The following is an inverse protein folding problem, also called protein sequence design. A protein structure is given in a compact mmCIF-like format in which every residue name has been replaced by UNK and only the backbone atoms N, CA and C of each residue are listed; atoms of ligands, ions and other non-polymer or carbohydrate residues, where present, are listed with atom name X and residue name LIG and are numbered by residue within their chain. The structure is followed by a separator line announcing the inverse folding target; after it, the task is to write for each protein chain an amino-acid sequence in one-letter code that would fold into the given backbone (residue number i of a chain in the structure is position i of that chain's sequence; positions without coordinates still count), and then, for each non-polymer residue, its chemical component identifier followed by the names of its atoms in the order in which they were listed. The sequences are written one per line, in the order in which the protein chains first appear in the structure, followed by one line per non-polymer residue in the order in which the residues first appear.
data_IF_055903051690
#
_entry.id   IF_055903051690
#
_cell.length_a   1.000
_cell.length_b   1.000
_cell.length_c   1.000
_cell.angle_alpha   90.00
_cell.angle_beta   90.00
_cell.angle_gamma   90.00
#
_symmetry.space_group_name_H-M   'P 1'
#
loop_
_entity.id
_entity.type
_entity.pdbx_description
1 polymer ?
#
# COMPACT_ATOMS: atom_id res chain seq x y z
N UNK A 1 -35.90 5.80 15.74
CA UNK A 1 -34.79 6.67 16.60
C UNK A 1 -33.65 6.94 15.49
N UNK A 2 -33.21 6.80 14.62
CA UNK A 2 -32.61 7.69 13.08
C UNK A 2 -32.97 8.99 13.20
N UNK A 3 -34.33 8.95 12.37
CA UNK A 3 -35.01 10.22 11.93
C UNK A 3 -35.24 11.20 13.10
N UNK A 4 -34.96 11.23 14.36
CA UNK A 4 -34.49 12.01 15.30
C UNK A 4 -33.49 12.77 15.29
N UNK A 5 -32.30 11.80 15.23
CA UNK A 5 -31.18 11.81 15.16
C UNK A 5 -30.52 12.95 14.29
N UNK A 6 -30.75 12.56 12.89
CA UNK A 6 -30.51 13.42 11.66
C UNK A 6 -31.35 14.76 11.99
N UNK A 7 -32.32 14.74 12.42
CA UNK A 7 -33.46 15.92 12.39
C UNK A 7 -32.37 17.14 13.31
N UNK A 8 -31.67 16.28 14.58
CA UNK A 8 -30.85 17.07 15.55
C UNK A 8 -30.21 17.36 14.95
N UNK A 9 -28.99 16.41 14.08
CA UNK A 9 -27.92 16.95 13.30
C UNK A 9 -28.49 18.19 11.81
N UNK A 10 -29.45 18.20 11.52
CA UNK A 10 -30.02 19.17 10.80
C UNK A 10 -30.32 20.71 11.14
N UNK A 11 -30.52 20.70 12.72
CA UNK A 11 -30.50 21.81 13.32
C UNK A 11 -28.99 22.08 14.13
N UNK A 12 -27.79 21.24 14.20
CA UNK A 12 -26.59 21.62 14.78
C UNK A 12 -25.86 22.15 13.16
N UNK A 13 -26.15 21.93 12.32
CA UNK A 13 -25.61 22.26 11.27
C UNK A 13 -26.11 23.59 10.18
N UNK A 14 -27.31 23.87 10.42
CA UNK A 14 -28.42 24.34 9.69
C UNK A 14 -28.49 23.75 8.37
N UNK A 15 -28.95 22.27 8.16
CA UNK A 15 -29.08 22.00 6.66
C UNK A 15 -30.60 22.06 6.83
N UNK A 16 -31.20 22.41 5.68
CA UNK A 16 -33.32 22.18 5.38
C UNK A 16 -33.31 23.23 6.86
N UNK A 17 -32.32 23.62 7.89
CA UNK A 17 -33.55 24.35 8.68
C UNK A 17 -32.73 25.50 9.57
N UNK A 18 -33.15 26.23 10.36
CA UNK A 18 -32.56 27.52 10.57
C UNK A 18 -31.51 26.76 11.93
N UNK A 19 -30.10 27.10 12.02
CA UNK A 19 -29.19 26.43 12.97
C UNK A 19 -29.88 26.87 14.50
N UNK A 20 -30.08 25.72 14.73
CA UNK A 20 -30.41 25.92 16.76
C UNK A 20 -29.98 24.80 17.59
N UNK A 21 -29.43 25.55 18.22
CA UNK A 21 -28.51 24.13 18.93
C UNK A 21 -29.50 24.16 20.39
N UNK A 22 -30.80 23.97 20.46
CA UNK A 22 -31.34 23.84 21.83
C UNK A 22 -32.39 23.33 21.45
N UNK A 23 -32.52 23.03 19.89
CA UNK A 23 -33.48 22.24 19.14
C UNK A 23 -32.64 21.10 18.87
N UNK A 24 -31.42 21.00 18.55
CA UNK A 24 -30.45 19.84 18.22
C UNK A 24 -30.42 19.22 19.58
N UNK A 25 -30.39 19.58 20.29
CA UNK A 25 -30.14 19.23 21.77
C UNK A 25 -31.05 18.33 22.39
N UNK A 26 -32.61 18.71 22.11
CA UNK A 26 -33.76 18.66 22.17
C UNK A 26 -33.77 17.18 21.58
N UNK A 27 -33.86 17.60 20.18
CA UNK A 27 -34.11 15.90 19.30
C UNK A 27 -33.26 14.92 19.86
N UNK A 28 -31.73 15.09 19.64
CA UNK A 28 -31.00 13.99 20.37
C UNK A 28 -31.46 13.73 21.44
N UNK A 29 -31.75 14.14 22.88
CA UNK A 29 -32.12 14.16 23.86
C UNK A 29 -33.44 12.97 23.78
N UNK A 30 -34.28 13.12 22.53
CA UNK A 30 -35.62 12.64 22.59
C UNK A 30 -35.40 11.16 22.14
N UNK A 31 -33.82 11.07 21.27
CA UNK A 31 -33.53 9.85 20.77
C UNK A 31 -32.67 9.02 21.37
N UNK A 32 -31.83 9.20 22.57
CA UNK A 32 -31.46 9.06 23.70
C UNK A 32 -31.80 8.42 24.65
N UNK A 33 -33.20 8.75 25.05
CA UNK A 33 -33.69 8.23 26.22
C UNK A 33 -34.73 6.85 25.38
N UNK A 34 -34.62 6.95 23.77
CA UNK A 34 -34.91 5.60 23.49
C UNK A 34 -34.25 4.91 23.50
N UNK A 35 -33.00 5.00 23.40
CA UNK A 35 -31.74 3.64 23.64
C UNK A 35 -30.69 3.79 22.85
N UNK A 36 -30.83 4.96 21.41
CA UNK A 36 -29.62 5.16 20.52
C UNK A 36 -28.54 5.50 21.01
N UNK A 37 -27.78 4.55 20.63
CA UNK A 37 -26.35 4.79 21.30
C UNK A 37 -26.00 6.18 20.85
N UNK A 38 -25.85 6.79 19.59
CA UNK A 38 -25.17 7.74 19.08
C UNK A 38 -25.47 9.11 19.67
N UNK A 39 -26.90 9.30 19.48
CA UNK A 39 -27.89 10.09 20.58
C UNK A 39 -27.12 10.33 21.91
N UNK A 40 -27.35 9.37 22.63
CA UNK A 40 -26.60 9.01 23.89
C UNK A 40 -25.19 9.73 23.72
N UNK A 41 -23.87 9.58 22.90
CA UNK A 41 -22.57 10.02 23.35
C UNK A 41 -23.01 11.38 22.56
N UNK A 42 -23.93 11.69 21.88
CA UNK A 42 -23.91 13.42 21.36
C UNK A 42 -24.60 14.44 22.31
N UNK A 43 -25.96 13.53 23.56
CA UNK A 43 -26.23 14.57 24.33
C UNK A 43 -25.20 14.54 25.46
N UNK A 44 -23.82 13.33 25.65
CA UNK A 44 -23.20 13.57 26.62
C UNK A 44 -22.37 14.65 26.14
N UNK A 45 -22.03 14.70 24.83
CA UNK A 45 -21.26 15.76 24.50
C UNK A 45 -21.58 17.24 24.37
N UNK A 46 -22.75 17.58 24.25
CA UNK A 46 -23.43 18.55 24.67
C UNK A 46 -23.40 19.16 26.01
N UNK A 47 -24.09 18.55 26.95
CA UNK A 47 -23.51 18.13 28.70
C UNK A 47 -21.75 18.75 28.64
N UNK A 48 -20.99 17.78 28.08
CA UNK A 48 -19.44 18.31 27.99
C UNK A 48 -18.96 19.78 28.13
N UNK A 49 -19.92 20.25 26.35
CA UNK A 49 -19.00 21.24 26.19
C UNK A 49 -20.46 22.31 26.34
N UNK A 50 -20.86 22.24 26.98
CA UNK A 50 -22.51 23.01 27.27
C UNK A 50 -23.18 23.66 25.66
N UNK A 51 -23.37 23.16 24.50
CA UNK A 51 -23.83 23.45 23.18
C UNK A 51 -25.56 22.75 23.40
N UNK A 52 -26.29 23.93 23.24
CA UNK A 52 -27.35 23.74 23.40
C UNK A 52 -28.56 23.40 24.68
N UNK A 53 -27.46 22.91 25.81
CA UNK A 53 -28.08 22.59 26.89
C UNK A 53 -26.91 23.57 28.04
N UNK A 54 -26.84 23.68 29.46
CA UNK A 54 -26.12 24.18 30.13
C UNK A 54 -24.60 23.39 30.36
N UNK A 55 -23.97 23.39 30.63
CA UNK A 55 -22.84 22.31 30.83
C UNK A 55 -22.86 21.26 32.02
N UNK A 56 -22.44 20.40 32.16
CA UNK A 56 -23.21 19.83 32.93
C UNK A 56 -22.31 18.19 32.90
N UNK A 57 -20.90 18.01 34.09
CA UNK A 57 -20.28 16.91 33.67
C UNK A 57 -20.52 15.20 33.96
N UNK A 58 -21.79 16.01 34.89
CA UNK A 58 -22.46 14.34 35.53
C UNK A 58 -23.04 13.91 35.10
N UNK A 59 -23.52 14.75 33.93
CA UNK A 59 -24.59 14.32 32.86
C UNK A 59 -24.28 13.58 31.56
N UNK A 60 -23.07 14.83 31.76
CA UNK A 60 -22.21 13.77 30.11
C UNK A 60 -21.83 13.00 30.30
N UNK A 61 -20.59 11.92 31.76
CA UNK A 61 -20.79 10.76 31.86
C UNK A 61 -21.60 9.86 32.25
N UNK A 62 -23.40 10.38 32.87
CA UNK A 62 -24.20 9.19 32.66
C UNK A 62 -24.66 9.10 31.30
N UNK A 63 -24.55 10.02 30.58
CA UNK A 63 -24.97 9.36 28.96
C UNK A 63 -23.47 8.40 28.02
N UNK A 64 -22.34 9.16 28.64
CA UNK A 64 -21.28 8.17 28.08
C UNK A 64 -21.22 6.27 28.90
N UNK A 65 -21.75 6.57 29.93
CA UNK A 65 -22.23 5.03 30.71
C UNK A 65 -23.29 4.79 30.05
N UNK A 66 -24.29 5.44 29.39
CA UNK A 66 -25.40 4.41 28.83
C UNK A 66 -25.15 4.25 27.38
N UNK A 67 -24.18 5.31 27.02
CA UNK A 67 -23.66 4.80 25.05
C UNK A 67 -22.36 3.47 25.54
N UNK A 68 -21.56 3.67 25.99
CA UNK A 68 -20.28 2.47 26.59
C UNK A 68 -21.27 1.03 26.89
N UNK A 69 -22.38 1.18 27.44
CA UNK A 69 -22.87 -0.14 27.91
C UNK A 69 -23.90 -0.26 26.21
N UNK A 70 -24.29 -0.18 25.46
CA UNK A 70 -24.41 -0.13 24.18
C UNK A 70 -23.61 -0.77 23.34
N UNK A 71 -22.16 -1.19 23.92
CA UNK A 71 -20.74 -1.06 23.45
C UNK A 71 -20.30 -0.55 22.04
N UNK A 72 -20.91 0.92 22.24
CA UNK A 72 -20.65 2.00 21.27
C UNK A 72 -18.99 2.75 21.75
N UNK A 73 -18.18 2.36 20.88
CA UNK A 73 -16.84 2.49 21.33
C UNK A 73 -16.79 4.14 21.53
N UNK A 74 -17.36 5.16 20.41
CA UNK A 74 -17.50 6.64 21.05
C UNK A 74 -17.52 6.83 22.31
N UNK A 75 -18.86 6.36 22.62
CA UNK A 75 -19.01 6.55 24.39
C UNK A 75 -18.40 5.51 25.53
N UNK A 76 -17.69 4.81 24.47
CA UNK A 76 -16.46 4.16 26.02
C UNK A 76 -15.51 4.72 25.91
N UNK A 77 -15.28 5.63 24.58
CA UNK A 77 -13.89 6.38 24.85
C UNK A 77 -14.14 7.69 25.08
N UNK A 78 -14.94 8.54 25.39
CA UNK A 78 -15.96 9.59 25.80
C UNK A 78 -15.74 9.39 27.38
N UNK A 79 -16.31 8.27 27.50
CA UNK A 79 -16.40 8.13 29.20
C UNK A 79 -14.92 7.63 30.25
N UNK A 80 -13.41 6.90 28.87
CA UNK A 80 -12.27 6.94 29.50
C UNK A 80 -12.09 8.28 29.26
N UNK A 81 -12.41 9.58 28.84
CA UNK A 81 -11.83 10.58 28.47
C UNK A 81 -12.47 11.43 29.69
N UNK A 82 -12.89 10.80 30.05
CA UNK A 82 -14.02 12.01 31.72
C UNK A 82 -13.44 11.15 33.01
N UNK A 83 -13.16 10.11 32.86
CA UNK A 83 -12.28 9.48 34.02
C UNK A 83 -10.55 9.95 33.96
N UNK A 84 -10.16 10.05 33.04
CA UNK A 84 -8.89 10.33 32.79
C UNK A 84 -8.68 12.12 33.33
N UNK A 85 -9.63 12.67 33.08
CA UNK A 85 -9.45 14.59 33.49
C UNK A 85 -10.35 15.08 34.56
N UNK A 86 -10.90 13.77 35.25
CA UNK A 86 -11.84 14.20 36.27
C UNK A 86 -13.11 14.62 36.32
N UNK A 87 -13.33 14.35 35.13
CA UNK A 87 -15.20 15.29 34.31
C UNK A 87 -16.15 14.92 35.00
N UNK A 88 -16.84 15.62 35.90
CA UNK A 88 -17.63 14.75 36.61
C UNK A 88 -17.65 13.98 37.33
N UNK A 89 -16.90 13.21 37.57
CA UNK A 89 -15.92 11.55 37.90
C UNK A 89 -14.59 11.99 38.69
N UNK A 90 -14.42 11.37 39.71
CA UNK A 90 -13.14 11.01 40.57
C UNK A 90 -12.10 11.15 39.33
N UNK A 91 -10.87 11.64 39.13
CA UNK A 91 -9.96 11.17 38.32
C UNK A 91 -9.38 9.71 38.47
N UNK A 92 -9.13 9.24 37.70
CA UNK A 92 -8.83 7.45 38.16
C UNK A 92 -8.04 7.01 36.43
N UNK A 93 -7.10 7.02 36.40
CA UNK A 93 -6.34 5.81 35.53
C UNK A 93 -6.42 4.89 35.26
N UNK A 94 -6.82 3.76 35.88
CA UNK A 94 -6.59 2.54 35.91
C UNK A 94 -7.96 2.31 34.99
N UNK A 95 -9.64 2.90 35.62
CA UNK A 95 -10.70 3.01 35.21
C UNK A 95 -10.43 3.56 33.58
N UNK A 96 -9.49 4.54 33.35
CA UNK A 96 -9.86 5.22 32.02
C UNK A 96 -8.72 3.94 31.05
N UNK A 97 -7.94 3.79 31.51
CA UNK A 97 -7.36 2.46 31.49
C UNK A 97 -7.85 1.54 30.58
N UNK A 98 -8.81 0.80 31.38
CA UNK A 98 -9.69 -0.26 31.26
C UNK A 98 -10.73 0.38 29.92
N UNK A 99 -11.38 0.96 30.40
CA UNK A 99 -12.21 1.59 29.04
C UNK A 99 -11.77 2.06 27.87
N UNK A 100 -10.16 2.24 27.80
CA UNK A 100 -9.60 2.48 26.28
C UNK A 100 -9.09 1.26 25.90
N UNK A 101 -9.04 0.21 26.88
CA UNK A 101 -8.80 -0.97 26.35
C UNK A 101 -10.19 -1.81 25.62
N UNK A 102 -11.39 -1.78 26.84
CA UNK A 102 -12.58 -2.26 26.10
C UNK A 102 -13.15 -1.06 25.15
N UNK A 103 -12.66 -0.29 24.85
CA UNK A 103 -13.06 0.90 23.59
C UNK A 103 -12.52 0.10 22.25
N UNK A 104 -11.14 -0.26 22.26
CA UNK A 104 -10.35 -1.08 21.31
C UNK A 104 -11.23 -2.18 20.79
N UNK A 105 -11.28 -3.03 22.20
CA UNK A 105 -12.10 -4.34 22.01
C UNK A 105 -13.37 -4.02 21.06
N UNK A 106 -14.21 -3.19 21.57
CA UNK A 106 -15.13 -3.12 21.13
C UNK A 106 -15.09 -2.05 19.12
N UNK A 107 -13.91 -1.47 19.25
CA UNK A 107 -13.55 -1.14 18.14
C UNK A 107 -12.04 -0.80 17.69
N UNK A 108 -11.51 -1.29 17.11
CA UNK A 108 -10.22 -1.16 17.24
C UNK A 108 -9.32 0.27 16.97
N UNK A 109 -10.45 0.73 15.66
CA UNK A 109 -9.57 2.02 14.94
C UNK A 109 -10.06 3.24 15.75
N UNK A 110 -11.60 3.17 15.95
CA UNK A 110 -11.61 4.44 17.16
C UNK A 110 -11.41 4.14 18.21
N UNK A 111 -11.53 3.10 19.39
CA UNK A 111 -10.37 3.07 20.32
C UNK A 111 -8.73 3.34 19.94
N UNK A 112 -8.33 3.44 19.50
CA UNK A 112 -6.93 3.86 18.53
C UNK A 112 -6.65 5.39 19.19
N UNK A 113 -7.60 5.64 17.39
CA UNK A 113 -7.67 7.45 17.75
C UNK A 113 -8.24 8.13 18.64
N UNK A 114 -9.33 7.44 19.70
CA UNK A 114 -9.23 8.17 20.82
C UNK A 114 -8.54 8.25 21.92
N UNK A 115 -7.65 7.19 21.98
CA UNK A 115 -6.70 7.51 22.83
C UNK A 115 -4.98 8.36 22.34
N UNK A 116 -5.18 8.14 21.26
CA UNK A 116 -4.13 9.64 19.79
C UNK A 116 -4.67 10.75 20.29
N UNK A 117 -6.04 10.94 20.32
CA UNK A 117 -7.14 12.36 20.49
C UNK A 117 -7.07 12.97 21.33
N UNK A 118 -6.73 12.09 22.80
CA UNK A 118 -6.77 12.39 23.78
C UNK A 118 -5.40 12.99 24.07
N UNK A 119 -4.25 12.63 23.41
CA UNK A 119 -2.96 13.39 23.63
C UNK A 119 -2.13 12.43 24.84
N UNK A 120 -2.59 11.27 24.89
CA UNK A 120 -2.25 10.48 25.88
C UNK A 120 -1.34 9.19 25.10
N UNK A 121 -0.03 9.44 26.14
CA UNK A 121 1.04 8.13 25.59
C UNK A 121 0.91 6.64 25.53
N UNK A 122 0.43 6.35 24.55
CA UNK A 122 -0.08 5.27 24.30
C UNK A 122 0.47 3.70 25.16
N UNK A 123 1.92 4.18 25.25
CA UNK A 123 3.23 3.15 25.86
C UNK A 123 2.43 3.22 27.31
N UNK A 124 1.96 4.20 28.06
CA UNK A 124 1.32 3.98 29.70
C UNK A 124 0.19 2.99 29.90
N UNK A 125 -0.87 2.54 28.25
CA UNK A 125 -1.89 2.09 28.59
C UNK A 125 -1.71 0.70 28.15
N UNK A 126 -1.11 0.47 27.05
CA UNK A 126 -1.24 -1.02 25.85
C UNK A 126 -0.37 -1.84 26.52
N UNK A 127 0.38 -1.66 27.27
CA UNK A 127 1.65 -3.28 27.98
C UNK A 127 1.07 -5.06 27.43
N UNK A 128 -0.42 -4.95 26.79
CA UNK A 128 -0.44 -6.40 27.10
C UNK A 128 -1.34 -6.44 26.02
N UNK A 129 -1.85 -5.30 24.71
CA UNK A 129 -2.14 -6.26 23.63
C UNK A 129 -2.04 -5.02 22.77
N UNK A 130 -1.11 -4.67 22.34
CA UNK A 130 -0.30 -4.16 21.22
C UNK A 130 1.23 -4.73 21.13
N UNK A 131 1.64 -5.37 20.06
CA UNK A 131 2.91 -5.71 19.81
C UNK A 131 4.50 -4.63 20.36
N UNK A 132 4.62 -4.79 21.69
CA UNK A 132 5.74 -3.70 22.01
C UNK A 132 6.64 -4.80 21.26
N UNK A 133 7.25 -4.88 19.81
CA UNK A 133 8.39 -5.37 19.58
C UNK A 133 9.24 -4.21 20.42
N UNK A 134 9.98 -4.66 21.54
CA UNK A 134 11.24 -4.18 22.31
C UNK A 134 11.16 -2.55 22.72
N UNK A 135 11.76 -2.61 23.66
CA UNK A 135 12.46 -1.07 24.02
C UNK A 135 13.16 -0.61 23.24
N UNK A 136 13.52 -0.77 22.29
CA UNK A 136 14.40 -0.82 21.42
C UNK A 136 14.11 0.43 20.37
N UNK A 137 15.40 0.91 20.00
CA UNK A 137 15.17 1.62 18.86
C UNK A 137 14.74 1.43 17.52
N UNK A 138 14.47 -0.01 16.96
CA UNK A 138 14.63 -0.98 16.14
C UNK A 138 13.36 -1.58 16.04
N UNK A 139 12.15 -2.03 15.09
CA UNK A 139 11.27 -2.72 15.02
C UNK A 139 11.54 -3.82 14.06
N UNK A 140 11.44 -4.99 14.25
CA UNK A 140 11.80 -6.50 14.06
C UNK A 140 10.64 -7.08 14.10
N UNK A 141 10.19 -7.38 13.34
CA UNK A 141 8.74 -8.23 13.36
C UNK A 141 9.31 -9.75 12.83
N UNK A 142 9.00 -10.69 13.99
CA UNK A 142 9.47 -12.14 13.39
C UNK A 142 7.53 -13.04 13.31
N UNK A 143 7.52 -12.87 12.43
CA UNK A 143 6.30 -13.54 11.86
C UNK A 143 5.08 -12.98 12.71
N UNK A 144 4.03 -13.28 12.10
CA UNK A 144 2.54 -13.06 12.57
C UNK A 144 2.32 -13.84 14.01
N UNK A 145 3.17 -14.48 14.64
CA UNK A 145 3.09 -14.87 16.05
C UNK A 145 2.52 -13.40 16.82
N UNK A 146 2.38 -12.47 16.75
CA UNK A 146 2.72 -11.81 17.77
C UNK A 146 0.91 -10.74 17.46
N UNK A 147 0.47 -10.55 16.18
CA UNK A 147 -0.58 -9.53 15.74
C UNK A 147 -1.75 -9.24 16.56
N UNK A 148 -2.20 -8.59 17.21
CA UNK A 148 -3.34 -8.55 17.68
C UNK A 148 -4.22 -8.20 16.67
N UNK A 149 -5.17 -8.58 16.24
CA UNK A 149 -6.33 -8.58 15.03
C UNK A 149 -5.74 -7.71 14.01
N UNK A 150 -4.99 -8.41 12.81
CA UNK A 150 -4.17 -8.06 11.29
C UNK A 150 -3.86 -7.10 11.60
N UNK A 151 -3.74 -6.24 13.17
CA UNK A 151 -3.29 -4.66 12.82
C UNK A 151 -2.06 -4.49 13.76
N UNK A 152 -0.85 -3.64 13.06
CA UNK A 152 0.16 -3.26 14.35
C UNK A 152 0.14 -2.08 14.48
N UNK A 153 0.91 -1.58 15.14
CA UNK A 153 1.32 -0.39 15.94
C UNK A 153 2.54 0.16 16.38
N UNK A 154 2.97 0.91 15.96
CA UNK A 154 4.02 1.59 15.53
C UNK A 154 4.56 2.80 17.05
N UNK A 155 5.04 2.59 18.10
CA UNK A 155 5.18 3.28 19.43
C UNK A 155 5.92 4.97 18.62
N UNK A 156 6.27 5.37 19.68
CA UNK A 156 6.80 6.94 19.40
C UNK A 156 8.32 6.65 19.98
N UNK A 157 8.97 5.44 20.16
CA UNK A 157 10.49 4.91 20.21
C UNK A 157 10.87 4.54 19.07
N UNK A 158 10.19 4.06 18.36
CA UNK A 158 10.40 2.87 17.49
C UNK A 158 11.40 4.31 16.41
N UNK A 159 12.79 4.41 16.12
CA UNK A 159 13.59 4.86 15.03
C UNK A 159 13.59 4.35 14.05
N UNK A 160 14.30 3.15 13.65
CA UNK A 160 14.46 2.12 12.47
C UNK A 160 13.63 0.96 12.30
N UNK A 161 12.98 0.86 11.34
CA UNK A 161 12.33 -0.71 10.67
C UNK A 161 13.02 -0.93 9.68
N UNK A 162 13.39 -2.28 10.18
CA UNK A 162 14.10 -3.25 9.18
C UNK A 162 13.25 -3.35 8.29
N UNK A 163 13.71 -3.65 6.63
CA UNK A 163 13.53 -4.22 5.57
C UNK A 163 12.67 -6.10 5.78
N UNK A 164 13.39 -6.62 6.77
CA UNK A 164 12.60 -7.63 6.56
C UNK A 164 11.51 -7.46 7.90
N UNK A 165 11.18 -6.52 8.59
CA UNK A 165 10.09 -6.31 9.80
C UNK A 165 8.61 -7.00 9.07
N UNK A 166 8.70 -7.09 7.92
CA UNK A 166 7.11 -7.35 7.27
C UNK A 166 7.37 -8.34 6.56
N UNK A 167 8.70 -9.35 6.46
CA UNK A 167 8.72 -10.65 6.00
C UNK A 167 7.81 -11.63 7.34
N UNK A 168 6.88 -12.56 5.88
CA UNK A 168 5.88 -13.30 6.40
C UNK A 168 4.54 -12.04 7.42
N UNK A 169 4.56 -11.00 7.25
CA UNK A 169 2.79 -10.50 7.13
C UNK A 169 1.84 -10.29 6.73
N UNK A 170 1.34 -11.77 6.68
CA UNK A 170 0.38 -12.01 5.19
C UNK A 170 -0.96 -11.62 5.59
N UNK A 171 -0.94 -11.87 7.05
CA UNK A 171 -2.58 -11.30 7.68
C UNK A 171 -2.96 -9.75 7.98
N UNK A 172 -1.72 -8.72 7.93
CA UNK A 172 -1.63 -7.41 8.35
C UNK A 172 -2.47 -6.78 7.61
N UNK A 173 -3.26 -6.20 7.94
CA UNK A 173 -4.42 -5.31 7.07
C UNK A 173 -3.76 -3.78 7.65
N UNK A 174 -3.69 -3.19 8.84
CA UNK A 174 -3.08 -2.03 9.26
C UNK A 174 -2.14 -1.84 9.81
N UNK A 175 -1.27 -0.49 9.44
CA UNK A 175 -0.02 -0.25 10.30
C UNK A 175 -0.77 0.66 11.06
N UNK A 176 -0.41 0.93 12.06
CA UNK A 176 -0.58 2.92 12.71
C UNK A 176 0.35 2.93 13.75
N UNK A 177 0.72 4.24 13.75
CA UNK A 177 1.70 5.49 14.14
C UNK A 177 1.81 6.26 15.02
N UNK A 178 1.93 6.02 16.19
CA UNK A 178 1.87 7.57 17.10
C UNK A 178 2.22 8.44 16.29
N UNK A 179 1.58 9.14 16.73
CA UNK A 179 1.36 10.62 16.03
C UNK A 179 3.22 11.89 16.60
N UNK A 180 3.27 11.15 18.02
CA UNK A 180 4.91 11.63 18.50
C UNK A 180 6.26 10.81 17.78
N UNK A 181 5.67 9.47 17.14
CA UNK A 181 6.98 9.47 16.32
C UNK A 181 7.72 10.45 15.16
N UNK A 182 8.95 10.59 15.54
CA UNK A 182 9.58 11.28 14.95
C UNK A 182 9.79 10.69 13.38
N UNK A 183 10.22 9.59 13.11
CA UNK A 183 10.33 8.79 11.53
C UNK A 183 9.59 8.70 10.75
N UNK A 184 8.12 8.20 11.11
CA UNK A 184 7.31 7.57 10.80
C UNK A 184 5.84 8.14 10.62
N UNK A 185 4.83 7.63 9.94
CA UNK A 185 3.20 8.18 9.95
C UNK A 185 2.34 7.34 9.80
N UNK A 186 1.23 6.91 9.38
CA UNK A 186 0.60 6.43 9.10
C UNK A 186 -0.76 6.84 8.12
N UNK A 187 -1.20 6.38 7.28
CA UNK A 187 -2.50 7.10 6.48
C UNK A 187 -3.05 5.77 6.31
N UNK A 188 -4.74 6.07 6.45
CA UNK A 188 -5.29 4.94 6.05
C UNK A 188 -4.70 3.66 6.48
N UNK A 189 -4.12 3.70 7.59
CA UNK A 189 -3.27 1.94 7.57
C UNK A 189 -2.07 1.55 6.99
N UNK A 190 -1.60 2.74 5.95
CA UNK A 190 -0.66 2.31 5.28
C UNK A 190 0.58 3.00 5.96
N UNK A 191 2.02 2.56 6.22
CA UNK A 191 2.84 3.20 6.41
C UNK A 191 3.61 3.95 5.55
N UNK A 192 4.09 5.38 5.97
CA UNK A 192 5.43 6.20 4.97
C UNK A 192 6.09 6.58 6.10
N UNK A 193 6.86 7.31 5.42
CA UNK A 193 7.95 8.52 6.90
C UNK A 193 7.16 9.32 7.35
N UNK A 194 7.84 10.32 8.11
CA UNK A 194 7.23 11.21 8.75
C UNK A 194 6.51 12.18 7.83
N UNK A 195 7.66 12.96 7.10
CA UNK A 195 6.54 14.04 6.21
C UNK A 195 5.30 13.70 5.10
N UNK A 196 5.09 12.26 4.97
CA UNK A 196 4.19 11.89 4.58
C UNK A 196 4.39 11.24 2.70
N UNK A 197 5.53 11.56 2.63
CA UNK A 197 6.09 11.45 0.95
C UNK A 197 6.65 10.13 0.58
N UNK A 198 6.85 9.59 1.00
CA UNK A 198 7.36 7.90 0.90
C UNK A 198 6.87 6.92 1.64
N UNK A 199 5.71 6.13 1.10
CA UNK A 199 5.21 4.77 1.12
C UNK A 199 6.39 3.87 1.48
N UNK A 200 6.64 3.34 2.77
CA UNK A 200 7.41 2.60 3.20
C UNK A 200 6.36 0.64 2.97
N UNK A 201 5.69 0.95 3.28
CA UNK A 201 4.80 -0.22 3.37
C UNK A 201 3.20 -0.39 3.67
N UNK A 202 2.76 -1.20 2.33
CA UNK A 202 1.36 -1.41 2.53
C UNK A 202 1.04 -2.83 3.09
N UNK A 203 -0.14 -3.00 4.04
CA UNK A 203 -0.39 -3.86 4.64
C UNK A 203 -1.14 -4.86 3.65
N UNK A 204 -0.32 -5.63 3.23
CA UNK A 204 -0.65 -7.18 2.34
C UNK A 204 -2.09 -7.81 2.57
N UNK A 205 -2.23 -8.41 3.48
CA UNK A 205 -3.52 -8.54 4.22
C UNK A 205 -4.82 -7.70 3.87
N UNK A 206 -4.53 -6.41 3.70
CA UNK A 206 -6.12 -5.50 2.75
C UNK A 206 -6.88 -6.22 2.02
N UNK A 207 -7.78 -6.33 2.02
CA UNK A 207 -8.68 -6.57 1.17
C UNK A 207 -9.15 -5.82 0.27
N UNK A 208 -8.41 -4.89 0.36
CA UNK A 208 -9.16 -3.63 -0.70
C UNK A 208 -8.60 -3.63 -1.94
N UNK A 209 -9.04 -3.87 -3.04
CA UNK A 209 -8.92 -4.05 -4.76
C UNK A 209 -8.45 -2.72 -5.65
N UNK A 210 -8.13 -1.46 -4.97
CA UNK A 210 -7.54 -0.33 -5.39
C UNK A 210 -6.99 0.76 -4.08
N UNK A 211 -6.12 1.30 -4.37
CA UNK A 211 -5.38 1.91 -3.52
C UNK A 211 -4.93 3.32 -4.44
N UNK A 212 -5.66 4.29 -3.71
CA UNK A 212 -5.37 5.79 -4.06
C UNK A 212 -3.93 6.38 -3.38
N UNK A 213 -2.63 6.55 -4.17
CA UNK A 213 -1.55 6.97 -3.19
C UNK A 213 -1.62 8.73 -3.06
N UNK A 214 -1.50 8.97 -1.63
CA UNK A 214 -2.16 10.26 -1.16
C UNK A 214 -1.44 10.99 -1.91
N UNK A 215 -1.53 12.64 -2.12
CA UNK A 215 -1.55 13.45 -2.93
C UNK A 215 0.04 14.47 -2.71
N UNK A 216 0.32 14.04 -1.03
CA UNK A 216 1.60 14.43 -0.67
C UNK A 216 2.76 13.03 -0.52
N UNK A 217 2.56 11.89 -1.16
CA UNK A 217 3.96 11.20 -1.58
C UNK A 217 4.42 11.26 -2.89
N UNK A 218 5.62 11.27 -2.83
CA UNK A 218 6.16 11.64 -4.04
C UNK A 218 7.16 10.39 -4.73
N UNK A 219 7.21 9.00 -3.59
CA UNK A 219 8.16 8.14 -4.13
C UNK A 219 7.13 7.11 -3.22
N UNK A 220 7.15 5.84 -3.86
CA UNK A 220 6.79 3.97 -3.31
C UNK A 220 8.26 3.94 -3.15
N UNK A 221 8.06 3.66 -1.85
CA UNK A 221 9.76 2.99 -1.59
C UNK A 221 9.85 1.35 -2.34
N UNK A 222 11.07 0.75 -1.79
CA UNK A 222 11.68 -0.37 -2.21
C UNK A 222 10.82 -1.68 -1.52
N UNK A 223 10.34 -2.67 -2.65
CA UNK A 223 9.32 -3.97 -1.28
C UNK A 223 7.68 -3.22 -0.51
N UNK A 224 7.63 -1.72 -1.15
CA UNK A 224 6.09 -1.08 -0.59
C UNK A 224 4.81 -1.76 -0.29
N UNK A 225 4.39 -2.70 -1.73
CA UNK A 225 3.65 -3.49 -2.09
C UNK A 225 3.69 -4.86 -2.15
N UNK A 226 5.10 -5.21 -1.91
CA UNK A 226 5.44 -6.70 -2.48
C UNK A 226 4.36 -8.09 -1.72
N UNK A 227 3.70 -8.67 -3.08
CA UNK A 227 3.07 -9.74 -2.54
C UNK A 227 1.42 -9.12 -2.35
N UNK A 228 1.28 -7.60 -2.16
CA UNK A 228 -0.12 -7.09 -2.15
C UNK A 228 -1.12 -7.85 -2.88
N UNK A 229 -1.52 -9.16 -2.65
CA UNK A 229 -2.44 -10.29 -3.61
C UNK A 229 -3.67 -9.96 -3.81
N UNK A 230 -4.42 -8.93 -3.03
CA UNK A 230 -5.79 -7.73 -3.17
C UNK A 230 -5.93 -7.23 -4.38
N UNK A 231 -4.90 -6.52 -4.45
CA UNK A 231 -4.81 -4.88 -5.08
C UNK A 231 -4.97 -5.75 -6.54
N UNK A 232 -6.04 -4.79 -7.64
CA UNK A 232 -6.23 -4.90 -8.92
C UNK A 232 -5.78 -3.79 -9.71
N UNK A 233 -5.50 -2.58 -9.12
CA UNK A 233 -5.43 -1.20 -9.27
C UNK A 233 -4.84 0.13 -8.17
N UNK A 234 -3.98 0.32 -8.70
CA UNK A 234 -3.44 2.02 -8.18
C UNK A 234 -3.49 2.71 -9.14
N UNK A 235 -3.43 4.12 -8.14
CA UNK A 235 -3.90 5.41 -8.42
C UNK A 235 -2.97 6.16 -8.02
N UNK A 236 -2.17 6.45 -9.30
CA UNK A 236 -1.39 7.09 -8.78
C UNK A 236 -1.26 8.90 -8.54
N UNK A 237 -0.76 9.52 -7.39
CA UNK A 237 -0.91 11.12 -7.98
C UNK A 237 0.06 11.87 -8.68
N UNK A 238 0.09 12.97 -8.76
CA UNK A 238 0.73 14.20 -10.06
C UNK A 238 2.03 14.33 -9.16
N UNK A 239 2.52 13.83 -8.40
CA UNK A 239 3.78 14.48 -7.80
C UNK A 239 4.71 13.22 -7.44
N UNK A 240 4.35 11.82 -7.84
CA UNK A 240 4.99 10.56 -8.00
C UNK A 240 6.29 10.54 -8.72
N UNK A 241 7.55 10.38 -8.55
CA UNK A 241 8.89 10.69 -9.09
C UNK A 241 9.55 9.13 -9.04
N UNK A 242 9.49 8.64 -7.98
CA UNK A 242 10.62 7.37 -7.96
C UNK A 242 9.56 5.96 -7.68
N UNK A 243 9.31 4.46 -8.47
CA UNK A 243 8.84 3.63 -7.90
C UNK A 243 9.94 2.76 -7.73
N UNK A 244 10.27 2.15 -6.32
CA UNK A 244 11.31 1.42 -5.76
C UNK A 244 11.68 -0.18 -6.43
N UNK A 245 12.70 -0.67 -6.09
CA UNK A 245 12.95 -2.11 -6.12
C UNK A 245 12.00 -2.78 -5.48
N UNK A 246 11.42 -3.30 -6.24
CA UNK A 246 10.47 -4.77 -6.29
C UNK A 246 9.30 -4.30 -5.16
N UNK A 247 9.13 -2.95 -5.87
CA UNK A 247 7.60 -2.05 -4.97
C UNK A 247 6.46 -2.82 -5.14
N UNK A 248 6.41 -3.62 -5.92
CA UNK A 248 4.73 -4.21 -6.45
C UNK A 248 5.09 -5.91 -7.22
N UNK A 249 6.29 -6.48 -6.73
CA UNK A 249 6.82 -7.40 -7.07
C UNK A 249 5.84 -8.74 -6.54
N UNK A 250 5.12 -9.38 -7.22
CA UNK A 250 4.17 -10.46 -7.06
C UNK A 250 3.18 -10.07 -6.68
N UNK A 251 3.03 -8.92 -7.14
CA UNK A 251 0.99 -8.36 -6.81
C UNK A 251 0.01 -8.96 -8.13
N UNK A 252 -0.41 -10.17 -8.11
CA UNK A 252 -0.74 -11.03 -8.97
C UNK A 252 -1.64 -10.77 -9.51
N UNK A 253 -2.53 -10.01 -8.28
CA UNK A 253 -4.17 -9.92 -8.81
C UNK A 253 -4.48 -8.70 -9.88
N UNK A 254 -3.00 -7.45 -9.75
CA UNK A 254 -2.61 -6.48 -10.61
C UNK A 254 -2.98 -6.50 -11.76
N UNK A 255 -4.38 -5.46 -12.03
CA UNK A 255 -4.75 -5.70 -13.46
C UNK A 255 -4.06 -4.29 -14.36
N UNK A 256 -4.25 -3.12 -14.06
CA UNK A 256 -3.94 -1.59 -14.54
C UNK A 256 -3.06 -1.31 -13.56
N UNK A 257 -2.03 -0.74 -14.20
CA UNK A 257 -1.10 0.71 -13.50
C UNK A 257 -0.79 1.93 -14.40
N UNK A 258 -1.41 2.99 -13.56
CA UNK A 258 -1.10 4.10 -14.81
C UNK A 258 -0.44 5.25 -14.17
N UNK A 259 0.49 5.35 -14.89
CA UNK A 259 1.83 5.75 -14.49
C UNK A 259 1.46 7.93 -14.52
N UNK A 260 1.58 8.45 -13.95
CA UNK A 260 0.97 10.05 -14.04
C UNK A 260 2.54 10.96 -14.88
N UNK A 261 2.41 11.27 -15.48
CA UNK A 261 3.47 11.92 -16.57
C UNK A 261 4.61 12.83 -15.78
N UNK A 262 4.74 12.90 -14.41
CA UNK A 262 5.75 13.08 -13.69
C UNK A 262 6.80 11.95 -13.17
N UNK A 263 6.31 10.83 -13.55
CA UNK A 263 6.89 9.77 -12.81
C UNK A 263 8.05 9.91 -13.75
N UNK A 264 9.57 9.71 -13.08
CA UNK A 264 10.88 9.63 -13.81
C UNK A 264 11.68 8.35 -13.48
N UNK A 265 10.86 7.62 -12.43
CA UNK A 265 12.20 6.21 -12.09
C UNK A 265 11.24 4.58 -11.87
N UNK A 266 11.43 3.83 -12.10
CA UNK A 266 11.28 2.38 -12.16
C UNK A 266 11.84 1.69 -11.47
N UNK A 267 12.21 0.94 -10.32
CA UNK A 267 12.84 0.50 -9.52
C UNK A 267 13.41 -1.24 -10.08
N UNK A 268 14.33 -1.67 -10.48
CA UNK A 268 14.45 -2.71 -10.93
C UNK A 268 13.45 -4.35 -9.86
N UNK A 269 12.76 -4.93 -10.45
CA UNK A 269 11.89 -6.06 -10.39
C UNK A 269 10.96 -5.51 -9.89
N UNK A 270 10.40 -4.20 -9.72
CA UNK A 270 9.66 -3.39 -9.96
C UNK A 270 8.02 -3.95 -9.62
N UNK A 271 7.86 -4.24 -10.99
CA UNK A 271 6.41 -5.18 -11.05
C UNK A 271 6.85 -6.47 -11.40
N UNK A 272 7.74 -7.18 -11.23
CA UNK A 272 7.84 -8.75 -11.24
C UNK A 272 7.00 -9.72 -10.82
N UNK A 273 6.53 -10.48 -11.65
CA UNK A 273 5.18 -11.52 -11.41
C UNK A 273 3.64 -11.15 -11.13
N UNK A 274 3.64 -9.67 -11.44
CA UNK A 274 2.45 -9.04 -11.99
C UNK A 274 1.47 -9.85 -12.63
N UNK A 275 1.26 -11.15 -13.02
CA UNK A 275 0.61 -12.08 -13.67
C UNK A 275 -0.49 -11.39 -14.44
N UNK A 276 -1.24 -10.20 -14.07
CA UNK A 276 -2.73 -9.96 -14.37
C UNK A 276 -2.38 -8.60 -15.76
N UNK A 277 -1.08 -8.09 -15.57
CA UNK A 277 -1.17 -6.48 -16.35
C UNK A 277 -0.89 -7.37 -17.80
N UNK A 278 -2.06 -6.24 -18.66
CA UNK A 278 -1.98 -7.28 -19.99
C UNK A 278 -1.20 -5.38 -20.96
N UNK A 279 -1.01 -4.65 -20.02
CA UNK A 279 0.15 -3.63 -20.84
C UNK A 279 0.77 -2.48 -20.02
N UNK A 280 1.72 -2.06 -20.61
CA UNK A 280 2.29 -1.21 -19.50
C UNK A 280 2.71 -0.06 -20.11
N UNK A 281 2.40 2.01 -20.46
CA UNK A 281 3.20 3.24 -20.86
C UNK A 281 3.89 3.45 -20.03
N UNK A 282 5.02 3.36 -20.84
CA UNK A 282 6.37 4.21 -20.63
C UNK A 282 5.99 5.55 -21.05
N UNK A 283 6.05 6.58 -19.78
CA UNK A 283 5.40 7.91 -20.00
C UNK A 283 6.51 8.45 -20.15
N UNK A 284 6.54 9.82 -20.93
CA UNK A 284 8.01 10.71 -21.86
C UNK A 284 8.63 11.12 -19.99
N UNK A 285 8.62 11.21 -18.78
CA UNK A 285 9.80 11.88 -18.11
C UNK A 285 10.17 10.58 -17.45
N UNK A 286 9.91 9.08 -17.76
CA UNK A 286 10.63 7.88 -17.51
C UNK A 286 12.53 8.16 -17.98
N UNK A 287 13.00 8.40 -17.01
CA UNK A 287 14.46 8.45 -17.58
C UNK A 287 15.17 7.19 -17.18
N UNK A 288 14.57 6.37 -16.21
CA UNK A 288 15.34 4.82 -15.95
C UNK A 288 13.92 4.08 -15.57
N UNK A 289 14.64 2.70 -16.08
CA UNK A 289 13.60 1.21 -15.88
C UNK A 289 14.42 0.25 -15.38
N UNK A 290 14.99 0.26 -14.12
CA UNK A 290 15.49 -1.44 -13.52
C UNK A 290 15.23 -2.18 -14.23
N UNK A 291 16.48 -3.16 -14.03
CA UNK A 291 16.23 -4.14 -15.19
C UNK A 291 15.05 -5.41 -14.49
N UNK A 292 14.83 -6.06 -15.42
CA UNK A 292 13.66 -7.33 -14.97
C UNK A 292 12.21 -6.07 -14.23
N UNK A 293 12.14 -4.73 -14.70
CA UNK A 293 11.16 -4.02 -14.04
C UNK A 293 9.56 -4.64 -14.16
N UNK A 294 9.43 -5.84 -15.05
CA UNK A 294 8.15 -6.23 -15.76
C UNK A 294 8.05 -7.92 -15.94
N UNK A 295 9.66 -8.52 -15.34
CA UNK A 295 9.86 -9.89 -15.24
C UNK A 295 8.36 -10.44 -15.10
N UNK A 296 8.38 -11.86 -15.48
CA UNK A 296 7.85 -12.99 -15.24
C UNK A 296 5.97 -12.24 -15.15
N UNK A 297 5.61 -11.25 -15.66
CA UNK A 297 4.12 -10.89 -15.66
C UNK A 297 3.61 -11.64 -17.02
N UNK A 298 2.86 -13.12 -16.56
CA UNK A 298 2.27 -13.81 -18.06
C UNK A 298 1.28 -12.80 -18.25
N UNK A 299 0.76 -12.24 -18.09
CA UNK A 299 -0.37 -11.53 -19.23
C UNK A 299 -0.14 -10.24 -20.02
N UNK A 300 1.44 -9.77 -19.93
CA UNK A 300 2.11 -8.63 -20.47
C UNK A 300 1.91 -9.13 -22.35
N UNK A 301 1.28 -8.33 -22.50
CA UNK A 301 1.24 -8.60 -24.33
C UNK A 301 2.06 -7.61 -25.23
N UNK A 302 2.01 -6.52 -24.56
CA UNK A 302 3.12 -5.02 -25.27
C UNK A 302 3.27 -4.40 -23.86
N UNK A 303 4.33 -3.59 -24.56
CA UNK A 303 4.89 -2.10 -23.80
C UNK A 303 4.85 -1.25 -24.74
N UNK A 304 4.42 -0.24 -24.38
CA UNK A 304 4.34 1.17 -25.30
C UNK A 304 4.71 2.04 -24.79
N UNK A 305 5.60 3.15 -25.73
CA UNK A 305 6.15 4.01 -25.32
C UNK A 305 5.84 4.96 -25.67
N UNK A 306 5.79 6.33 -25.07
CA UNK A 306 5.42 7.56 -25.37
C UNK A 306 6.28 8.19 -26.12
N UNK A 307 6.09 8.57 -27.38
CA UNK A 307 7.30 9.06 -28.76
C UNK A 307 7.74 9.99 -28.31
N UNK A 308 7.72 10.70 -27.56
CA UNK A 308 8.62 12.50 -26.92
C UNK A 308 9.45 11.48 -25.42
N UNK A 309 9.76 10.49 -25.46
CA UNK A 309 10.53 9.81 -24.06
C UNK A 309 12.20 9.70 -24.99
N UNK A 310 12.75 10.37 -23.83
CA UNK A 310 13.65 10.26 -24.38
C UNK A 310 15.40 9.29 -24.44
N UNK A 311 14.67 8.41 -23.66
CA UNK A 311 15.42 7.42 -23.27
C UNK A 311 15.17 6.17 -23.70
N UNK A 312 13.86 5.35 -23.88
CA UNK A 312 13.51 4.05 -24.08
C UNK A 312 12.50 4.67 -26.04
N UNK A 313 12.14 3.55 -26.57
CA UNK A 313 11.20 3.21 -27.60
C UNK A 313 10.66 1.62 -27.15
N UNK A 314 9.55 1.86 -28.25
CA UNK A 314 8.93 0.36 -28.58
C UNK A 314 9.54 0.15 -29.72
N UNK A 315 9.63 -1.24 -30.22
CA UNK A 315 9.27 -2.09 -31.20
C UNK A 315 8.36 -3.12 -31.41
N UNK A 316 7.30 -3.52 -32.13
CA UNK A 316 6.57 -4.34 -31.79
C UNK A 316 5.94 -4.32 -30.66
N UNK A 317 5.56 -3.45 -29.77
CA UNK A 317 5.49 -4.11 -28.35
C UNK A 317 6.57 -4.41 -26.99
N UNK A 318 8.13 -4.10 -27.97
CA UNK A 318 8.90 -4.65 -27.07
C UNK A 318 9.62 -2.93 -26.07
N UNK A 319 10.45 -3.40 -25.37
CA UNK A 319 11.01 -2.53 -24.38
C UNK A 319 12.64 -2.69 -25.22
N UNK A 320 13.16 -1.12 -25.34
CA UNK A 320 14.66 -1.17 -26.18
C UNK A 320 14.87 0.51 -25.86
N UNK A 321 16.15 0.46 -25.43
CA UNK A 321 17.10 2.18 -25.61
C UNK A 321 16.48 2.64 -26.71
N UNK A 322 16.51 3.73 -26.35
CA UNK A 322 16.21 5.37 -27.11
C UNK A 322 16.84 4.91 -28.54
N UNK A 323 17.87 4.19 -28.74
CA UNK A 323 18.25 4.20 -29.96
C UNK A 323 18.36 2.88 -30.56
N UNK A 324 17.57 2.15 -29.90
CA UNK A 324 17.42 0.95 -30.35
C UNK A 324 18.14 0.01 -30.38
N UNK A 325 19.64 0.12 -29.58
CA UNK A 325 20.73 -0.87 -29.67
C UNK A 325 20.44 -2.11 -28.14
N UNK A 326 20.05 -1.74 -27.20
CA UNK A 326 19.48 -2.43 -26.19
C UNK A 326 18.49 -3.16 -26.01
N UNK A 327 17.98 -4.09 -26.55
CA UNK A 327 16.78 -5.00 -25.70
C UNK A 327 16.71 -5.29 -24.16
N UNK A 328 15.75 -4.34 -24.09
CA UNK A 328 15.32 -3.78 -22.30
C UNK A 328 14.52 -5.05 -21.55
N UNK A 329 13.04 -5.53 -22.74
CA UNK A 329 12.11 -6.37 -22.31
C UNK A 329 11.39 -6.93 -23.09
N UNK A 330 11.30 -8.22 -23.07
CA UNK A 330 10.24 -8.98 -24.34
C UNK A 330 9.07 -8.70 -23.46
N UNK A 331 8.04 -8.52 -24.06
CA UNK A 331 6.65 -8.81 -23.92
C UNK A 331 5.89 -10.26 -23.50
N UNK A 332 6.26 -11.00 -22.23
CA UNK A 332 5.89 -12.74 -22.90
C UNK A 332 4.88 -13.13 -23.23
N UNK A 333 3.47 -12.49 -23.03
CA UNK A 333 2.47 -13.00 -23.64
C UNK A 333 1.81 -12.91 -25.30
N UNK A 334 3.08 -13.29 -25.81
CA UNK A 334 2.90 -12.75 -27.25
C UNK A 334 2.09 -13.83 -28.03
N UNK A 335 1.19 -13.56 -29.13
CA UNK A 335 0.63 -14.88 -29.24
C UNK A 335 1.90 -15.66 -30.18
N UNK A 336 2.82 -15.12 -30.64
CA UNK A 336 4.04 -15.26 -31.71
C UNK A 336 5.15 -15.89 -31.13
N UNK A 337 4.98 -17.83 -31.70
CA UNK A 337 6.14 -18.07 -31.46
C UNK A 337 7.75 -17.92 -31.92
N UNK A 338 7.52 -16.90 -32.57
CA UNK A 338 8.74 -16.41 -33.40
C UNK A 338 8.90 -14.91 -33.10
N UNK A 339 10.56 -14.98 -32.70
CA UNK A 339 10.95 -13.34 -32.66
C UNK A 339 11.95 -13.13 -33.26
N UNK A 340 11.62 -12.17 -33.82
CA UNK A 340 13.52 -11.58 -35.23
C UNK A 340 12.94 -10.17 -33.98
N UNK A 341 14.66 -9.71 -33.96
CA UNK A 341 15.13 -9.01 -33.34
C UNK A 341 15.13 -7.95 -34.57
N UNK A 342 15.35 -6.32 -33.93
CA UNK A 342 15.98 -5.23 -35.03
C UNK A 342 17.10 -5.64 -34.62
N UNK A 343 17.66 -5.06 -36.45
CA UNK A 343 19.21 -5.19 -36.69
C UNK A 343 19.84 -3.76 -36.36
N UNK A 344 18.98 -3.37 -35.34
CA UNK A 344 19.86 -2.47 -35.00
C UNK A 344 20.31 -2.31 -33.37
N UNK A 345 19.87 -3.53 -32.76
CA UNK A 345 19.97 -4.08 -31.53
C UNK A 345 21.47 -4.97 -31.31
N UNK A 346 22.46 -4.31 -30.36
CA UNK A 346 23.64 -4.73 -30.52
C UNK A 346 23.68 -5.51 -28.88
N UNK A 347 22.77 -5.05 -28.01
CA UNK A 347 22.81 -5.65 -26.69
C UNK A 347 21.76 -6.64 -26.00
N UNK A 348 21.86 -7.57 -25.51
CA UNK A 348 20.19 -8.17 -25.55
C UNK A 348 20.49 -8.18 -23.34
N UNK A 349 19.73 -7.27 -22.59
CA UNK A 349 20.19 -7.20 -21.54
C UNK A 349 19.62 -8.04 -20.34
N UNK A 350 20.11 -8.10 -18.96
CA UNK A 350 19.65 -9.21 -17.96
C UNK A 350 18.55 -9.25 -18.11
N UNK A 351 18.39 -10.80 -18.22
CA UNK A 351 16.85 -11.48 -18.10
C UNK A 351 15.79 -10.39 -19.61
N UNK A 352 16.21 -10.01 -20.21
CA UNK A 352 15.49 -9.29 -20.91
C UNK A 352 14.44 -9.86 -21.70
N UNK A 353 14.76 -11.14 -22.37
CA UNK A 353 13.83 -12.29 -22.93
C UNK A 353 13.27 -13.69 -22.14
N UNK A 354 13.51 -13.58 -20.68
CA UNK A 354 13.55 -14.25 -19.40
C UNK A 354 11.81 -14.90 -19.49
N UNK A 355 11.97 -16.13 -19.47
CA UNK A 355 10.05 -16.76 -18.74
C UNK A 355 8.90 -16.57 -20.36
N UNK A 356 9.54 -16.45 -21.52
CA UNK A 356 9.36 -16.37 -22.89
C UNK A 356 8.37 -18.03 -23.15
N UNK A 357 7.75 -18.52 -22.13
CA UNK A 357 7.08 -20.07 -22.20
C UNK A 357 7.07 -20.61 -23.56
N UNK A 358 6.29 -19.56 -24.15
CA UNK A 358 5.54 -20.19 -25.74
C UNK A 358 6.56 -19.70 -26.72
N UNK A 359 7.84 -18.99 -26.76
CA UNK A 359 8.77 -18.92 -27.73
C UNK A 359 9.26 -19.78 -27.76
N UNK A 360 9.33 -19.85 -29.74
CA UNK A 360 10.11 -21.48 -30.08
C UNK A 360 11.39 -20.75 -30.54
N UNK A 361 11.46 -20.15 -31.49
CA UNK A 361 12.14 -19.43 -32.26
C UNK A 361 13.10 -18.15 -32.08
N UNK A 362 13.89 -17.51 -31.78
CA UNK A 362 14.65 -16.06 -31.85
C UNK A 362 15.53 -16.15 -33.25
N UNK A 363 15.49 -14.99 -33.56
CA UNK A 363 16.75 -14.34 -34.87
C UNK A 363 17.46 -13.31 -34.15
N UNK A 364 18.73 -13.49 -33.83
CA UNK A 364 19.96 -12.66 -33.82
C UNK A 364 20.55 -12.24 -34.97
N UNK A 365 20.47 -10.71 -35.42
CA UNK A 365 21.10 -10.04 -36.42
C UNK A 365 22.65 -9.97 -36.28
N UNK A 366 22.41 -8.98 -35.35
CA UNK A 366 23.84 -8.22 -35.11
C UNK A 366 23.82 -7.80 -33.54
N UNK A 367 23.60 -8.82 -33.06
CA UNK A 367 23.80 -9.02 -31.24
C UNK A 367 25.40 -9.10 -31.30
N UNK A 368 25.80 -8.15 -30.59
CA UNK A 368 27.15 -8.48 -29.67
C UNK A 368 27.57 -9.09 -28.47
N UNK A 369 26.63 -8.99 -27.78
CA UNK A 369 26.01 -9.41 -26.22
C UNK A 369 25.27 -9.40 -25.76
N UNK A 370 25.17 -10.79 -25.03
CA UNK A 370 24.21 -11.31 -24.68
C UNK A 370 24.18 -11.37 -22.63
N UNK A 371 24.02 -10.67 -21.74
CA UNK A 371 23.97 -11.01 -20.73
C UNK A 371 23.27 -11.82 -20.42
N UNK A 372 23.53 -12.10 -18.68
CA UNK A 372 23.48 -13.28 -17.64
C UNK A 372 21.69 -13.50 -17.42
N UNK A 373 21.09 -14.54 -18.07
CA UNK A 373 20.16 -14.99 -18.10
C UNK A 373 19.25 -14.29 -19.06
N UNK A 374 19.27 -13.79 -20.20
CA UNK A 374 18.81 -13.49 -21.30
C UNK A 374 17.64 -14.00 -21.66
N UNK A 375 17.67 -15.05 -21.53
CA UNK A 375 16.92 -15.80 -22.05
C UNK A 375 16.58 -17.98 -20.96
N UNK A 376 16.45 -16.75 -19.67
CA UNK A 376 16.16 -17.96 -18.61
C UNK A 376 14.88 -18.40 -18.13
N UNK A 377 14.73 -19.77 -18.33
CA UNK A 377 13.60 -20.49 -18.17
C UNK A 377 12.43 -20.28 -19.41
N UNK A 378 13.06 -19.79 -20.71
CA UNK A 378 12.40 -20.17 -21.94
C UNK A 378 12.39 -21.23 -22.68
N UNK A 379 11.42 -22.10 -21.82
CA UNK A 379 11.23 -23.75 -21.43
C UNK A 379 10.76 -24.02 -23.00
N UNK A 380 10.45 -23.07 -23.60
CA UNK A 380 9.54 -23.59 -25.24
C UNK A 380 10.43 -23.20 -26.32
N UNK A 381 11.89 -22.51 -25.90
CA UNK A 381 12.76 -22.29 -26.90
C UNK A 381 13.26 -23.45 -27.11
N UNK A 382 12.73 -23.55 -28.78
CA UNK A 382 14.03 -24.80 -29.87
C UNK A 382 15.08 -23.98 -30.66
N UNK A 383 14.69 -22.98 -31.07
CA UNK A 383 16.24 -22.13 -32.17
C UNK A 383 16.45 -21.16 -32.00
N UNK A 384 17.62 -20.78 -32.20
CA UNK A 384 18.36 -19.65 -32.04
C UNK A 384 18.90 -19.34 -33.18
N UNK A 385 18.74 -18.26 -34.32
CA UNK A 385 19.45 -18.31 -35.43
C UNK A 385 20.48 -17.14 -35.17
N UNK A 386 21.47 -17.05 -35.53
CA UNK A 386 22.82 -16.20 -35.55
C UNK A 386 23.47 -15.89 -36.71
N UNK A 387 23.52 -14.76 -36.74
CA UNK A 387 24.72 -14.32 -38.25
C UNK A 387 25.86 -14.48 -37.42
N UNK A 388 26.00 -13.78 -36.37
CA UNK A 388 27.77 -13.70 -35.51
C UNK A 388 27.56 -14.60 -34.39
N UNK A 389 28.42 -14.94 -33.73
CA UNK A 389 28.52 -15.45 -32.40
C UNK A 389 28.50 -14.61 -31.27
N UNK A 390 28.10 -14.18 -30.84
CA UNK A 390 27.88 -13.01 -29.39
C UNK A 390 29.09 -13.44 -28.27
N UNK A 391 29.18 -12.36 -27.36
CA UNK A 391 29.49 -12.45 -26.29
C UNK A 391 28.74 -12.92 -25.60
N UNK A 392 28.84 -13.86 -24.63
CA UNK A 392 28.02 -14.15 -23.55
C UNK A 392 28.65 -13.52 -21.73
N UNK A 393 27.95 -12.54 -21.71
CA UNK A 393 28.09 -12.07 -20.56
C UNK A 393 27.55 -12.50 -19.10
N UNK A 394 28.12 -13.74 -18.26
CA UNK A 394 27.54 -14.56 -17.36
C UNK A 394 27.57 -15.71 -17.11
N UNK A 395 26.87 -16.69 -16.31
CA UNK A 395 27.39 -18.23 -15.91
C UNK A 395 26.26 -18.47 -16.44
N UNK A 396 24.62 -18.19 -16.70
CA UNK A 396 23.43 -18.74 -16.87
C UNK A 396 22.59 -18.03 -17.91
N UNK A 397 23.19 -18.30 -19.55
CA UNK A 397 22.18 -17.43 -20.50
C UNK A 397 20.94 -18.28 -20.65
N UNK A 398 20.84 -19.41 -20.24
CA UNK A 398 19.87 -20.42 -20.61
C UNK A 398 19.85 -21.34 -19.13
N UNK A 399 18.52 -21.97 -19.29
CA UNK A 399 18.83 -22.56 -17.99
C UNK A 399 18.80 -24.47 -18.52
N UNK A 400 19.17 -24.68 -16.79
CA UNK A 400 20.34 -26.02 -17.43
C UNK A 400 19.45 -26.84 -18.43
N UNK A 401 18.33 -27.39 -18.53
CA UNK A 401 17.28 -28.23 -19.15
C UNK A 401 17.03 -28.15 -20.36
N UNK A 402 17.86 -27.20 -21.60
CA UNK A 402 17.76 -26.74 -22.92
C UNK A 402 18.91 -27.97 -23.50
N UNK A 403 18.76 -28.94 -23.23
CA UNK A 403 19.66 -30.05 -24.10
C UNK A 403 19.44 -30.23 -25.47
N UNK A 404 18.24 -29.78 -26.30
CA UNK A 404 17.62 -29.91 -26.95
C UNK A 404 17.40 -28.66 -28.03
N UNK A 405 18.46 -27.42 -27.01
CA UNK A 405 18.40 -25.77 -28.10
C UNK A 405 19.61 -26.09 -29.25
N UNK A 406 19.06 -25.49 -29.98
CA UNK A 406 19.70 -25.63 -31.68
C UNK A 406 20.26 -23.95 -31.67
N UNK A 407 21.80 -23.46 -32.24
CA UNK A 407 22.20 -22.89 -32.45
C UNK A 407 21.98 -22.79 -34.00
N UNK A 408 21.69 -22.10 -34.94
CA UNK A 408 21.64 -22.11 -36.59
C UNK A 408 22.36 -20.60 -36.48
N UNK A 409 23.85 -21.09 -37.05
CA UNK A 409 23.81 -19.99 -38.47
C UNK A 409 23.32 -20.02 -39.53
N UNK A 410 22.99 -18.49 -39.64
CA UNK A 410 22.25 -18.14 -40.91
C UNK A 410 23.44 -17.96 -42.21
N UNK A 411 24.03 -19.18 -43.52
CA UNK A 411 24.62 -18.79 -44.06
C UNK A 411 23.96 -17.56 -45.05
N UNK A 412 24.76 -16.32 -44.83
CA UNK A 412 24.92 -14.94 -45.79
C UNK A 412 24.26 -15.57 -46.99
#
# INVERSE_FOLDING_TARGET
LEAQCDLGYCYLVGQGVEKNHKLSFKYWLKSAKLGYAHSCRDVGQNYLKGIGVKKNYKKAVYWFKVASGNNYSHGTSDLAYCYLNGYGVKKDFEIAKTLFKKSIEEDYNRGIRAILGAKINLSKFLFESIIEIDNSETLIMEGNKKLHKNNLFISNNIKVIDSQSFYNSNKLEKILVDNDNSNYSSLDGVLLNKDKTIILKYPIGRKTESYHVPGSVTEIGDHAFQNARYLKSVIFNKKIKRIGKSAFDDCKNLESIEFDQSLQEIGEWCFHGCDKILHVRVVQKIEKIGEYAFGSCESLKYIDVDKNNEFFTEIDGNLYSKDCKIMLQYAIAKPNKTFKLPSSVEIISFRAISDAFQLETVYLHNVKVIQEKAFYYDIGLKEIHLNKIPILQGKQIFDCAHSDLKFIKNKK
#
